data_IF_315986199170
#
_entry.id   IF_315986199170
#
_cell.length_a   1.000
_cell.length_b   1.000
_cell.length_c   1.000
_cell.angle_alpha   90.00
_cell.angle_beta   90.00
_cell.angle_gamma   90.00
#
_symmetry.space_group_name_H-M   'P 1'
#
loop_
_entity.id
_entity.type
_entity.pdbx_description
1 polymer ?
#
# COMPACT_ATOMS: atom_id res chain seq x y z
N UNK A 1 9.51 -35.98 37.56
CA UNK A 1 10.28 -35.18 36.77
C UNK A 1 9.32 -35.32 35.45
N UNK A 2 9.66 -33.67 34.83
CA UNK A 2 8.79 -33.54 33.70
C UNK A 2 9.59 -33.71 32.64
N UNK A 3 9.16 -34.57 31.55
CA UNK A 3 9.49 -34.81 30.17
C UNK A 3 10.59 -33.41 30.11
N UNK A 4 11.70 -33.90 29.44
CA UNK A 4 12.62 -32.54 28.69
C UNK A 4 11.77 -31.99 27.60
N UNK A 5 11.51 -31.00 27.64
CA UNK A 5 11.16 -30.07 26.45
C UNK A 5 11.86 -30.46 25.30
N UNK A 6 11.25 -31.33 24.35
CA UNK A 6 11.34 -31.86 22.98
C UNK A 6 11.74 -30.62 22.12
N UNK A 7 13.13 -30.76 21.39
CA UNK A 7 13.55 -30.05 20.88
C UNK A 7 12.53 -29.51 19.36
N UNK A 8 12.20 -28.67 19.02
CA UNK A 8 11.87 -28.19 18.15
C UNK A 8 11.86 -28.72 16.71
N UNK A 9 10.90 -29.52 15.65
CA UNK A 9 11.64 -30.24 14.89
C UNK A 9 12.41 -29.10 13.74
N UNK A 10 13.27 -29.36 13.16
CA UNK A 10 14.51 -28.85 12.27
C UNK A 10 13.66 -28.23 10.93
N UNK A 11 12.31 -28.76 10.64
CA UNK A 11 10.92 -28.24 9.75
C UNK A 11 10.70 -26.81 10.21
N UNK A 12 10.35 -26.52 11.74
CA UNK A 12 10.44 -24.98 12.09
C UNK A 12 10.92 -24.52 11.79
N UNK A 13 12.60 -24.58 11.71
CA UNK A 13 13.87 -23.69 11.10
C UNK A 13 13.61 -22.93 9.48
N UNK A 14 12.74 -24.30 9.50
CA UNK A 14 12.47 -23.86 7.71
C UNK A 14 11.26 -22.71 7.60
N UNK A 15 10.64 -22.16 8.49
CA UNK A 15 9.31 -21.39 8.39
C UNK A 15 9.88 -20.06 8.29
N UNK A 16 9.39 -19.65 7.15
CA UNK A 16 9.69 -18.30 6.83
C UNK A 16 8.55 -17.38 7.82
N UNK A 17 9.53 -16.23 8.41
CA UNK A 17 8.43 -15.01 9.10
C UNK A 17 7.72 -14.55 7.82
N UNK A 18 6.73 -14.10 7.61
CA UNK A 18 5.74 -12.80 6.51
C UNK A 18 6.38 -11.69 6.88
N UNK A 19 6.40 -11.06 8.38
CA UNK A 19 7.23 -9.94 8.65
C UNK A 19 7.87 -10.13 9.71
N UNK A 20 9.26 -9.44 9.92
CA UNK A 20 9.86 -9.55 11.09
C UNK A 20 10.37 -8.02 10.90
N UNK A 21 10.01 -7.36 12.40
CA UNK A 21 10.68 -6.18 12.98
C UNK A 21 11.73 -6.80 14.02
N UNK A 22 13.07 -5.81 13.31
CA UNK A 22 14.63 -6.49 14.29
C UNK A 22 14.95 -5.20 15.24
N UNK A 23 15.13 -5.05 16.26
CA UNK A 23 15.56 -4.25 17.15
C UNK A 23 16.68 -3.98 17.47
N UNK A 24 17.40 -2.70 17.25
CA UNK A 24 18.45 -2.68 17.79
C UNK A 24 18.52 -2.84 19.25
N UNK A 25 19.52 -2.78 20.42
CA UNK A 25 19.57 -2.89 21.52
C UNK A 25 18.81 -1.67 22.40
N UNK A 26 19.11 -0.58 21.96
CA UNK A 26 18.50 0.83 22.70
C UNK A 26 17.08 1.03 22.34
N UNK A 27 16.42 0.02 21.21
CA UNK A 27 14.92 0.08 21.31
C UNK A 27 13.56 -0.82 21.67
N UNK A 28 14.37 -2.08 22.74
CA UNK A 28 14.32 -3.16 23.50
C UNK A 28 13.31 -2.77 24.25
N UNK A 29 13.48 -1.49 24.77
CA UNK A 29 12.57 -0.32 25.62
C UNK A 29 11.29 -0.02 25.11
N UNK A 30 10.57 0.05 23.75
CA UNK A 30 9.75 0.62 23.15
C UNK A 30 8.82 -0.91 22.97
N UNK A 31 9.52 -2.36 22.70
CA UNK A 31 8.69 -3.30 23.08
C UNK A 31 8.30 -3.77 24.11
N UNK A 32 9.00 -4.09 25.61
CA UNK A 32 9.13 -4.15 27.15
C UNK A 32 8.57 -2.72 27.93
N UNK A 33 8.21 -3.25 29.38
CA UNK A 33 7.96 -3.00 29.80
C UNK A 33 6.49 -2.57 30.48
N UNK A 34 6.29 -1.66 31.37
CA UNK A 34 4.99 -0.96 32.01
C UNK A 34 3.84 -0.30 30.72
N UNK A 35 4.58 -0.05 29.38
CA UNK A 35 4.03 0.50 28.69
C UNK A 35 3.83 -0.22 27.07
N UNK A 36 3.47 -1.43 27.18
CA UNK A 36 3.97 -2.35 25.60
C UNK A 36 3.08 -1.35 24.27
N UNK A 37 3.75 -0.09 24.27
CA UNK A 37 3.07 0.46 23.00
C UNK A 37 3.02 -0.37 22.15
N UNK A 38 4.29 -0.59 21.12
CA UNK A 38 4.41 -0.85 20.43
C UNK A 38 3.83 -2.20 19.85
N UNK A 39 3.67 -3.07 20.89
CA UNK A 39 3.26 -4.40 20.59
C UNK A 39 1.60 -4.42 20.55
N UNK A 40 1.10 -3.17 21.39
CA UNK A 40 0.06 -3.11 21.12
C UNK A 40 -0.99 -2.32 19.88
N UNK A 41 0.22 -1.04 19.64
CA UNK A 41 0.18 -0.68 18.01
C UNK A 41 0.38 -1.63 16.94
N UNK A 42 0.67 -2.75 17.06
CA UNK A 42 0.75 -3.64 15.99
C UNK A 42 -0.43 -4.24 15.87
N UNK A 43 -0.98 -4.61 17.27
CA UNK A 43 -2.41 -5.41 17.10
C UNK A 43 -2.65 -4.25 16.68
N UNK A 44 -3.07 -3.08 16.92
CA UNK A 44 -4.13 -2.21 16.69
C UNK A 44 -3.78 -1.89 14.75
N UNK A 45 -2.43 -2.32 14.29
CA UNK A 45 -2.17 -1.99 12.80
C UNK A 45 -3.03 -2.91 12.10
N UNK A 46 -2.94 -4.33 12.56
CA UNK A 46 -3.18 -5.79 12.06
C UNK A 46 -4.92 -5.65 11.74
N UNK A 47 -5.70 -5.04 12.77
CA UNK A 47 -6.89 -4.80 12.74
C UNK A 47 -7.39 -3.24 12.06
N UNK A 48 -6.80 -2.65 11.70
CA UNK A 48 -6.78 -1.54 10.67
C UNK A 48 -6.72 -2.01 9.28
N UNK A 49 -5.35 -2.31 9.14
CA UNK A 49 -5.38 -3.65 7.53
C UNK A 49 -6.70 -3.95 7.60
N UNK A 50 -7.10 -5.15 8.42
CA UNK A 50 -8.15 -6.36 7.99
C UNK A 50 -9.50 -5.00 7.77
N UNK A 51 -9.76 -3.80 8.58
CA UNK A 51 -10.92 -3.14 8.83
C UNK A 51 -10.75 -2.39 7.53
N UNK A 52 -10.08 -2.30 6.84
CA UNK A 52 -9.70 -0.87 5.58
C UNK A 52 -9.52 -1.78 4.28
N UNK A 53 -8.80 -2.74 4.30
CA UNK A 53 -8.27 -3.40 3.08
C UNK A 53 -8.84 -5.07 2.78
N UNK A 54 -9.48 -5.73 4.40
CA UNK A 54 -10.29 -6.77 3.64
C UNK A 54 -9.43 -7.98 4.10
N UNK A 55 -8.26 -7.78 4.52
CA UNK A 55 -7.44 -9.14 4.54
C UNK A 55 -6.72 -8.96 5.75
N UNK A 56 -6.23 -10.02 6.53
CA UNK A 56 -6.28 -10.34 7.84
C UNK A 56 -3.78 -10.55 7.94
N UNK A 57 -3.89 -9.25 7.84
CA UNK A 57 -2.36 -9.27 8.25
C UNK A 57 -1.89 -10.63 9.04
N UNK A 58 -0.38 -10.74 8.55
CA UNK A 58 0.21 -12.00 9.22
C UNK A 58 0.93 -11.63 10.19
N UNK A 59 1.07 -12.38 11.34
CA UNK A 59 1.35 -11.78 12.72
C UNK A 59 2.59 -11.49 12.10
N UNK A 60 3.42 -10.29 12.65
CA UNK A 60 4.01 -9.32 12.88
C UNK A 60 5.72 -9.98 14.41
N UNK A 61 6.78 -10.41 13.86
CA UNK A 61 7.90 -11.13 14.53
C UNK A 61 8.63 -9.72 14.87
N UNK A 62 8.34 -10.22 16.13
CA UNK A 62 9.83 -8.57 17.02
C UNK A 62 10.77 -9.79 17.68
N UNK A 63 11.69 -9.47 17.20
CA UNK A 63 12.95 -9.44 17.30
C UNK A 63 14.39 -8.51 17.82
N UNK A 64 15.03 -8.73 18.68
CA UNK A 64 16.47 -7.81 19.14
C UNK A 64 17.00 -8.57 17.90
N UNK A 65 18.21 -7.53 17.50
CA UNK A 65 19.40 -7.95 16.99
C UNK A 65 20.56 -7.24 17.10
N UNK A 66 21.34 -7.97 17.83
CA UNK A 66 22.26 -7.08 18.22
C UNK A 66 23.84 -6.57 17.12
N UNK A 67 23.56 -7.10 15.79
CA UNK A 67 24.59 -6.91 14.41
C UNK A 67 23.21 -5.13 14.28
N UNK A 68 22.71 -4.79 14.48
CA UNK A 68 22.56 -3.53 14.14
C UNK A 68 22.93 -2.26 15.42
N UNK A 69 23.21 -0.95 14.62
CA UNK A 69 23.13 0.03 15.68
C UNK A 69 22.14 0.31 16.65
N UNK A 70 22.46 0.53 18.00
CA UNK A 70 21.98 0.69 18.87
C UNK A 70 20.05 1.62 18.75
N UNK A 71 20.45 2.00 18.30
CA UNK A 71 19.34 2.88 18.09
C UNK A 71 18.59 2.69 16.25
N UNK A 72 18.53 1.47 15.64
CA UNK A 72 18.83 1.22 14.67
C UNK A 72 17.38 -0.09 14.45
N UNK A 73 16.19 0.00 13.55
CA UNK A 73 15.54 -0.66 13.46
C UNK A 73 15.32 -1.76 11.70
N UNK A 74 14.99 -2.39 11.79
CA UNK A 74 14.82 -2.92 10.60
C UNK A 74 13.72 -4.30 10.46
N UNK A 75 12.60 -3.63 9.46
CA UNK A 75 11.69 -4.16 8.74
C UNK A 75 11.90 -5.34 8.09
N UNK A 76 11.36 -6.42 7.77
CA UNK A 76 11.56 -7.85 6.65
C UNK A 76 10.28 -8.23 6.50
N UNK A 77 10.45 -8.22 5.26
CA UNK A 77 9.31 -9.28 4.73
C UNK A 77 9.66 -10.26 4.16
N UNK A 78 9.20 -11.51 4.09
CA UNK A 78 9.53 -12.38 3.91
C UNK A 78 11.00 -12.95 3.81
N UNK A 79 11.72 -12.67 5.23
CA UNK A 79 12.99 -12.48 5.40
C UNK A 79 14.06 -11.71 4.74
N UNK A 80 13.33 -10.86 3.30
CA UNK A 80 13.95 -9.76 2.91
C UNK A 80 13.91 -8.39 4.12
N UNK A 81 15.19 -7.95 4.09
CA UNK A 81 15.20 -6.19 4.53
C UNK A 81 14.06 -5.46 3.28
N UNK A 82 13.21 -5.10 4.06
CA UNK A 82 11.79 -3.85 3.25
C UNK A 82 12.42 -2.64 3.45
N UNK A 83 12.62 -2.60 4.89
CA UNK A 83 13.35 -0.78 5.19
C UNK A 83 14.15 -0.63 6.58
N UNK A 84 14.34 -0.09 6.77
CA UNK A 84 15.77 0.45 8.10
C UNK A 84 15.23 1.99 8.59
N UNK A 85 15.38 2.34 9.50
CA UNK A 85 15.50 3.35 10.21
C UNK A 85 16.33 3.46 11.17
N UNK A 86 16.32 4.59 11.97
CA UNK A 86 17.01 4.79 13.16
C UNK A 86 16.23 6.09 13.78
N UNK A 87 16.04 5.70 15.77
CA UNK A 87 15.16 6.63 16.17
C UNK A 87 15.82 7.16 17.49
N UNK A 88 15.04 7.85 17.94
CA UNK A 88 15.79 8.64 19.32
C UNK A 88 14.50 8.31 20.43
N UNK A 89 15.00 7.09 21.19
CA UNK A 89 13.97 6.27 21.85
C UNK A 89 13.77 7.30 23.25
N UNK A 90 14.36 8.95 23.79
CA UNK A 90 14.17 9.40 24.56
C UNK A 90 13.33 10.97 24.06
N UNK A 91 13.73 11.05 22.75
CA UNK A 91 13.17 12.16 22.19
C UNK A 91 11.74 11.89 21.73
N UNK A 92 11.31 13.24 20.88
CA UNK A 92 9.81 12.79 19.89
C UNK A 92 10.24 13.23 18.79
N UNK A 93 9.50 13.24 17.64
CA UNK A 93 9.75 13.66 16.45
C UNK A 93 8.71 15.33 15.82
N UNK A 94 9.16 15.89 15.53
CA UNK A 94 8.80 17.38 15.04
C UNK A 94 7.97 16.97 13.55
N UNK A 95 7.27 17.55 13.11
CA UNK A 95 6.93 17.80 11.84
C UNK A 95 5.87 18.59 11.36
N UNK A 96 6.49 19.72 10.17
CA UNK A 96 5.46 20.51 10.16
C UNK A 96 4.45 19.77 8.76
N UNK A 97 3.20 19.88 9.47
CA UNK A 97 2.20 19.62 8.27
C UNK A 97 2.38 20.08 6.86
N UNK A 98 2.83 21.23 6.99
CA UNK A 98 2.75 21.92 5.26
C UNK A 98 3.79 21.25 4.59
N UNK A 99 4.91 20.60 5.42
CA UNK A 99 5.72 19.47 4.99
C UNK A 99 7.07 20.34 4.50
N UNK A 100 7.19 21.70 5.12
CA UNK A 100 8.12 22.67 5.70
C UNK A 100 9.70 21.58 6.78
N UNK A 101 10.43 22.24 6.57
CA UNK A 101 11.45 21.53 8.38
C UNK A 101 11.15 22.86 9.44
N UNK A 102 10.64 22.31 10.46
CA UNK A 102 10.06 23.20 11.98
C UNK A 102 11.44 24.14 12.07
N UNK A 103 10.64 25.15 12.66
CA UNK A 103 11.57 26.28 13.38
C UNK A 103 11.83 25.89 14.95
N UNK A 104 12.41 25.28 15.24
CA UNK A 104 12.49 24.67 16.73
C UNK A 104 13.84 23.88 16.74
N UNK A 105 14.27 24.14 17.83
CA UNK A 105 16.09 23.36 18.28
C UNK A 105 15.87 22.11 18.15
N UNK A 106 16.28 21.05 17.23
CA UNK A 106 16.14 19.71 17.47
C UNK A 106 17.24 19.52 16.04
N UNK A 107 18.03 17.92 16.63
CA UNK A 107 18.56 17.04 15.50
C UNK A 107 17.54 16.81 13.93
N UNK A 108 18.06 17.59 12.89
CA UNK A 108 17.27 17.06 11.84
C UNK A 108 17.26 15.90 11.82
N UNK A 109 15.96 15.24 10.93
CA UNK A 109 16.43 14.18 10.32
C UNK A 109 15.19 13.77 8.87
N UNK A 110 14.77 12.65 8.26
CA UNK A 110 13.55 12.90 7.74
C UNK A 110 12.88 11.80 8.21
N UNK A 111 11.42 11.20 8.38
CA UNK A 111 10.48 11.09 8.59
C UNK A 111 10.45 9.51 7.98
N UNK A 112 10.74 8.53 8.49
CA UNK A 112 10.79 7.41 7.83
C UNK A 112 9.82 7.06 6.99
N UNK A 113 8.57 7.09 6.83
CA UNK A 113 7.21 6.36 5.76
C UNK A 113 7.22 7.43 5.13
N UNK A 114 7.17 8.94 5.11
CA UNK A 114 6.77 9.58 3.29
C UNK A 114 8.20 10.20 3.57
N UNK A 115 9.42 10.48 4.11
CA UNK A 115 10.66 10.96 3.86
C UNK A 115 10.07 12.53 4.11
N UNK A 116 9.29 12.96 4.42
CA UNK A 116 9.42 14.61 4.93
C UNK A 116 10.02 14.83 6.34
N UNK A 117 10.89 16.22 6.08
CA UNK A 117 11.74 17.27 6.73
C UNK A 117 11.10 17.29 8.30
N UNK A 118 11.82 16.58 9.27
CA UNK A 118 11.65 16.25 10.34
C UNK A 118 12.50 16.76 11.77
N UNK A 119 12.09 16.94 13.20
CA UNK A 119 13.18 17.36 14.36
C UNK A 119 13.08 16.33 15.21
N UNK A 120 14.02 15.69 15.93
CA UNK A 120 14.11 15.19 17.06
C UNK A 120 13.95 16.18 17.93
N UNK A 121 13.46 16.02 19.03
CA UNK A 121 12.94 17.07 19.53
C UNK A 121 13.38 16.73 21.59
N UNK A 122 13.71 17.58 22.35
CA UNK A 122 13.35 16.86 23.74
C UNK A 122 11.96 17.17 23.92
N UNK A 123 11.61 15.97 24.86
CA UNK A 123 10.52 16.04 25.65
C UNK A 123 9.99 17.34 26.21
N UNK A 124 10.74 18.08 26.55
CA UNK A 124 10.04 19.17 27.34
C UNK A 124 9.76 20.25 26.24
N UNK A 125 9.76 20.22 25.11
CA UNK A 125 9.65 21.22 23.79
C UNK A 125 8.30 20.50 23.25
N UNK A 126 7.23 19.58 23.65
CA UNK A 126 6.26 19.27 23.42
C UNK A 126 5.34 20.65 23.24
N UNK A 127 5.25 21.22 23.97
CA UNK A 127 3.92 21.71 24.32
C UNK A 127 3.99 23.22 23.40
N UNK A 128 5.00 23.56 22.92
CA UNK A 128 6.20 24.57 22.52
C UNK A 128 5.76 23.76 20.65
N UNK A 129 5.86 23.04 20.94
CA UNK A 129 6.17 22.51 19.16
C UNK A 129 4.62 22.28 18.89
N UNK A 130 3.84 21.97 19.45
CA UNK A 130 2.28 21.67 19.53
C UNK A 130 1.84 23.10 19.48
N UNK A 131 2.22 24.13 20.27
CA UNK A 131 1.26 25.30 20.65
C UNK A 131 2.19 26.24 18.39
N UNK A 132 3.35 25.76 17.79
CA UNK A 132 3.29 25.79 16.95
C UNK A 132 2.57 25.03 15.84
N UNK A 133 1.35 24.73 16.19
CA UNK A 133 0.90 23.67 15.23
C UNK A 133 1.41 22.57 14.55
N UNK A 134 2.60 22.20 15.22
CA UNK A 134 3.86 20.85 14.42
C UNK A 134 2.98 19.60 15.18
N UNK A 135 2.87 18.69 13.77
CA UNK A 135 2.76 16.99 14.40
C UNK A 135 3.65 16.79 15.04
N UNK A 136 3.62 16.19 16.80
CA UNK A 136 4.12 15.66 17.51
C UNK A 136 4.29 14.23 17.94
N UNK A 137 4.95 12.82 17.38
CA UNK A 137 4.83 11.71 17.67
C UNK A 137 6.08 11.15 18.03
N UNK A 138 5.81 10.22 19.11
CA UNK A 138 6.39 9.36 19.60
C UNK A 138 7.40 8.35 18.98
N UNK A 139 8.79 7.72 19.01
CA UNK A 139 9.27 6.94 19.00
C UNK A 139 8.61 5.40 18.46
N UNK A 140 7.94 5.28 19.18
CA UNK A 140 6.74 3.83 18.74
C UNK A 140 6.00 4.13 17.42
N UNK A 141 5.54 5.13 17.94
CA UNK A 141 4.11 5.73 16.61
C UNK A 141 4.76 6.42 15.34
N UNK A 142 5.94 6.25 15.37
CA UNK A 142 7.25 6.65 13.88
C UNK A 142 7.29 5.87 13.66
N UNK A 143 7.91 4.42 14.12
CA UNK A 143 8.28 2.82 13.91
C UNK A 143 6.60 2.40 13.57
N UNK A 144 5.53 2.56 14.21
CA UNK A 144 4.70 1.73 13.75
C UNK A 144 3.45 2.25 12.41
N UNK A 145 4.21 3.92 12.09
CA UNK A 145 3.86 4.34 11.04
C UNK A 145 4.41 3.85 9.99
N UNK A 146 5.73 3.62 10.04
CA UNK A 146 6.69 3.42 9.09
C UNK A 146 6.15 2.02 8.39
N UNK A 147 6.33 0.72 9.72
CA UNK A 147 5.80 -0.22 9.46
C UNK A 147 4.47 -0.69 8.81
N UNK A 148 3.51 0.39 8.98
CA UNK A 148 2.59 0.39 8.15
C UNK A 148 2.45 0.73 6.60
N UNK A 149 3.01 1.75 6.43
CA UNK A 149 3.55 1.77 4.99
C UNK A 149 4.17 1.04 4.33
N UNK A 150 5.07 0.06 4.95
CA UNK A 150 6.07 -1.29 4.20
C UNK A 150 4.83 -2.15 4.07
N UNK A 151 3.80 -2.81 4.96
CA UNK A 151 2.82 -3.44 4.96
C UNK A 151 2.40 -3.20 4.25
N UNK A 152 1.70 -1.63 3.49
CA UNK A 152 0.59 -1.32 2.76
C UNK A 152 1.65 -1.66 0.99
N UNK A 153 2.52 -1.55 1.12
CA UNK A 153 3.52 -1.10 -0.33
C UNK A 153 3.62 -3.18 -0.55
N UNK A 154 3.87 -3.79 0.07
CA UNK A 154 3.77 -5.50 0.42
C UNK A 154 2.54 -6.41 0.43
N UNK A 155 1.33 -5.68 0.28
CA UNK A 155 0.35 -6.10 0.67
C UNK A 155 -0.19 -7.21 -0.36
N UNK A 156 0.30 -7.40 -1.46
CA UNK A 156 -0.20 -8.39 -2.42
C UNK A 156 0.42 -9.43 -2.35
N UNK A 157 1.76 -9.18 -1.89
CA UNK A 157 3.33 -10.65 -1.39
C UNK A 157 3.12 -10.98 -0.47
N UNK A 158 1.97 -10.59 0.43
CA UNK A 158 1.70 -11.18 1.80
C UNK A 158 0.58 -12.03 1.93
N UNK A 159 -0.70 -11.53 0.80
CA UNK A 159 -1.67 -12.74 0.13
C UNK A 159 -1.08 -13.68 -0.01
N UNK A 160 -0.84 -14.47 0.56
CA UNK A 160 -1.16 -15.73 0.15
C UNK A 160 -1.60 -17.01 -0.51
N UNK A 161 -1.45 -18.00 -0.59
CA UNK A 161 -2.61 -19.17 -1.27
C UNK A 161 -3.49 -19.46 -0.40
N UNK A 162 -2.54 -19.80 0.99
CA UNK A 162 -3.47 -20.03 2.68
C UNK A 162 -4.55 -19.05 3.08
N UNK A 163 -3.97 -17.85 3.06
CA UNK A 163 -4.97 -16.27 3.01
C UNK A 163 -6.30 -16.67 2.38
N UNK A 164 -5.81 -16.57 1.44
CA UNK A 164 -6.61 -16.35 -0.09
C UNK A 164 -8.08 -17.45 0.18
N UNK A 165 -7.37 -18.85 0.26
CA UNK A 165 -8.35 -20.10 0.45
C UNK A 165 -9.69 -19.48 1.87
N UNK A 166 -8.73 -19.21 3.13
CA UNK A 166 -9.44 -18.27 4.34
C UNK A 166 -10.40 -17.41 4.00
N UNK A 167 -10.30 -17.09 3.36
CA UNK A 167 -11.43 -15.17 2.88
C UNK A 167 -11.99 -16.19 2.07
N UNK A 168 -12.06 -17.36 1.37
CA UNK A 168 -13.19 -17.58 0.43
C UNK A 168 -14.23 -18.47 1.29
N UNK A 169 -13.35 -18.97 2.40
CA UNK A 169 -13.83 -20.04 3.37
C UNK A 169 -14.99 -19.95 4.40
N UNK A 170 -14.10 -18.57 4.79
CA UNK A 170 -14.83 -17.37 5.88
C UNK A 170 -15.98 -16.57 5.11
N UNK A 171 -16.44 -16.53 4.08
CA UNK A 171 -17.44 -15.61 3.94
C UNK A 171 -18.91 -16.27 3.86
N UNK A 172 -19.66 -15.57 4.17
CA UNK A 172 -21.16 -15.91 4.41
C UNK A 172 -21.68 -16.79 3.62
N UNK A 173 -22.49 -17.59 3.82
CA UNK A 173 -23.41 -18.99 3.98
C UNK A 173 -24.10 -18.58 2.26
N UNK A 174 -24.69 -17.24 2.50
CA UNK A 174 -24.91 -16.78 0.78
C UNK A 174 -24.06 -16.65 0.23
N UNK A 175 -23.18 -16.53 0.13
CA UNK A 175 -21.90 -16.20 -0.48
C UNK A 175 -21.32 -17.92 -1.39
N UNK A 176 -21.31 -18.70 -0.49
CA UNK A 176 -20.51 -19.50 -0.68
C UNK A 176 -20.76 -20.38 -1.91
N UNK A 177 -22.09 -20.53 -2.48
CA UNK A 177 -22.76 -21.06 -3.76
C UNK A 177 -21.71 -19.90 -5.11
N UNK A 178 -21.98 -19.03 -4.88
CA UNK A 178 -20.87 -18.05 -5.84
C UNK A 178 -19.45 -18.87 -5.97
N UNK A 179 -18.73 -18.95 -4.28
CA UNK A 179 -17.24 -19.60 -4.61
C UNK A 179 -17.28 -21.11 -5.14
N UNK A 180 -18.36 -21.75 -4.91
CA UNK A 180 -18.04 -23.13 -5.52
C UNK A 180 -18.79 -23.15 -6.87
N UNK A 181 -19.58 -22.02 -7.64
CA UNK A 181 -19.57 -22.19 -8.70
C UNK A 181 -18.45 -21.09 -10.05
N UNK A 182 -17.75 -20.49 -9.14
CA UNK A 182 -16.52 -20.31 -9.76
C UNK A 182 -15.01 -20.89 -9.41
N UNK A 183 -14.55 -21.65 -8.53
CA UNK A 183 -13.82 -22.36 -8.29
C UNK A 183 -14.36 -24.04 -8.12
N UNK A 184 -13.60 -24.68 -8.84
CA UNK A 184 -12.26 -24.33 -10.02
C UNK A 184 -13.02 -24.14 -10.99
N UNK A 185 -13.96 -24.11 -11.44
CA UNK A 185 -14.74 -24.21 -12.58
C UNK A 185 -14.16 -22.82 -13.82
N UNK A 186 -14.14 -21.88 -13.48
CA UNK A 186 -13.99 -20.33 -14.20
C UNK A 186 -12.89 -20.61 -13.93
N UNK A 187 -11.99 -20.23 -12.62
CA UNK A 187 -10.51 -20.09 -11.74
C UNK A 187 -10.33 -21.04 -10.72
N UNK A 188 -8.99 -21.16 -10.60
CA UNK A 188 -8.41 -21.74 -9.30
C UNK A 188 -8.55 -20.98 -8.43
N UNK A 189 -8.20 -21.24 -7.43
CA UNK A 189 -7.98 -20.04 -5.56
C UNK A 189 -6.64 -19.75 -6.24
N UNK A 190 -5.82 -19.76 -6.99
CA UNK A 190 -4.45 -19.13 -7.39
C UNK A 190 -5.07 -18.16 -8.46
N UNK A 191 -5.66 -18.38 -9.37
CA UNK A 191 -6.30 -17.79 -10.00
C UNK A 191 -7.31 -16.19 -9.79
N UNK A 192 -8.03 -16.81 -8.66
CA UNK A 192 -8.77 -15.61 -7.60
C UNK A 192 -7.26 -14.50 -6.64
N UNK A 193 -6.64 -15.29 -6.55
CA UNK A 193 -5.61 -15.05 -5.49
C UNK A 193 -4.96 -14.17 -6.20
N UNK A 194 -4.50 -14.14 -7.71
CA UNK A 194 -3.73 -13.18 -8.56
C UNK A 194 -4.81 -11.97 -9.03
N UNK A 195 -5.90 -12.32 -8.90
CA UNK A 195 -6.96 -10.94 -9.00
C UNK A 195 -6.75 -10.00 -8.02
N UNK A 196 -7.27 -10.38 -6.84
CA UNK A 196 -7.52 -9.89 -5.60
C UNK A 196 -5.83 -9.68 -4.91
N UNK A 197 -4.38 -10.02 -5.38
CA UNK A 197 -3.12 -9.18 -5.64
C UNK A 197 -2.91 -8.29 -6.08
N UNK A 198 -3.74 -8.35 -7.33
CA UNK A 198 -3.63 -7.30 -8.25
C UNK A 198 -4.37 -6.07 -7.84
N UNK A 199 -5.29 -6.22 -7.37
CA UNK A 199 -6.49 -5.32 -6.48
C UNK A 199 -5.51 -4.82 -5.34
N UNK A 200 -4.52 -5.10 -4.67
CA UNK A 200 -4.22 -5.06 -3.43
C UNK A 200 -2.81 -3.83 -3.66
N UNK A 201 -2.15 -4.29 -4.88
CA UNK A 201 -1.03 -4.03 -5.66
C UNK A 201 -1.49 -2.41 -5.73
N UNK A 202 -2.74 -2.19 -6.16
CA UNK A 202 -3.04 -0.47 -6.18
C UNK A 202 -3.82 -0.17 -5.52
N UNK A 203 -3.41 -0.91 -4.04
CA UNK A 203 -4.40 -0.33 -2.47
C UNK A 203 -6.01 -0.63 -3.22
N UNK A 204 -6.34 -1.07 -3.99
CA UNK A 204 -7.71 -1.67 -3.93
C UNK A 204 -8.46 -2.19 -2.44
N UNK A 205 -8.92 -1.64 -1.86
CA UNK A 205 -9.70 -2.53 -0.68
C UNK A 205 -10.31 -3.80 -1.37
N UNK A 206 -10.28 -4.71 -0.70
CA UNK A 206 -11.18 -6.32 -0.96
C UNK A 206 -12.27 -6.70 0.26
N UNK A 207 -12.85 -5.51 0.97
CA UNK A 207 -13.56 -5.71 1.87
C UNK A 207 -14.78 -6.10 0.79
N UNK A 208 -15.80 -5.61 -0.08
CA UNK A 208 -16.54 -5.92 -0.73
C UNK A 208 -16.02 -7.14 -1.39
N UNK A 209 -15.30 -8.26 -0.90
CA UNK A 209 -15.67 -9.34 -1.30
C UNK A 209 -16.59 -9.70 -2.69
N UNK A 210 -17.65 -10.30 -1.96
CA UNK A 210 -18.91 -10.39 -2.48
C UNK A 210 -18.87 -9.59 -4.00
N UNK A 211 -18.74 -8.35 -3.93
CA UNK A 211 -18.83 -7.73 -5.44
C UNK A 211 -17.56 -8.12 -6.43
N UNK A 212 -16.41 -8.24 -5.46
CA UNK A 212 -15.45 -8.66 -6.49
C UNK A 212 -15.58 -10.40 -7.10
N UNK A 213 -16.11 -10.99 -5.95
CA UNK A 213 -16.22 -12.43 -7.38
C UNK A 213 -17.39 -12.51 -7.51
N UNK A 214 -17.83 -11.67 -7.77
CA UNK A 214 -19.47 -10.93 -8.87
C UNK A 214 -18.66 -11.04 -10.13
N UNK A 215 -17.60 -9.95 -9.88
CA UNK A 215 -17.46 -9.21 -11.12
C UNK A 215 -16.13 -10.35 -11.86
N UNK A 216 -15.57 -11.10 -11.25
CA UNK A 216 -14.71 -11.95 -11.72
C UNK A 216 -15.96 -13.35 -12.19
N UNK A 217 -16.52 -13.54 -11.97
CA UNK A 217 -17.67 -14.12 -12.67
C UNK A 217 -18.57 -14.45 -13.71
N UNK A 218 -18.68 -12.60 -13.84
CA UNK A 218 -19.52 -11.98 -14.77
C UNK A 218 -18.01 -11.77 -16.24
N UNK A 219 -16.37 -11.39 -15.63
CA UNK A 219 -16.00 -11.49 -16.63
C UNK A 219 -15.03 -12.69 -17.20
N UNK A 220 -15.14 -13.82 -16.26
CA UNK A 220 -15.26 -15.00 -16.99
C UNK A 220 -16.49 -15.85 -17.73
N UNK A 221 -17.93 -15.54 -17.52
CA UNK A 221 -19.00 -15.49 -18.30
C UNK A 221 -18.88 -15.02 -19.96
N UNK A 222 -18.15 -13.71 -19.59
CA UNK A 222 -18.07 -12.68 -20.27
C UNK A 222 -16.86 -13.58 -21.52
N UNK A 223 -16.15 -14.57 -21.32
CA UNK A 223 -14.81 -15.23 -22.02
C UNK A 223 -13.59 -14.64 -21.67
N UNK A 224 -13.56 -13.57 -20.65
CA UNK A 224 -12.03 -12.95 -20.63
C UNK A 224 -11.40 -14.26 -19.30
N UNK A 225 -10.39 -14.34 -19.87
CA UNK A 225 -8.88 -15.18 -19.25
C UNK A 225 -7.95 -14.61 -19.09
N UNK A 226 -7.72 -13.97 -19.63
CA UNK A 226 -6.44 -13.24 -18.83
C UNK A 226 -6.49 -12.13 -17.60
N UNK A 227 -5.97 -12.57 -16.72
CA UNK A 227 -5.93 -11.74 -14.98
C UNK A 227 -5.74 -9.92 -15.13
N UNK A 228 -5.49 -9.54 -15.74
CA UNK A 228 -5.22 -7.86 -15.96
C UNK A 228 -6.27 -7.31 -17.28
N UNK A 229 -7.22 -8.41 -17.58
CA UNK A 229 -8.40 -8.25 -18.34
C UNK A 229 -9.59 -8.09 -17.29
N UNK A 230 -9.62 -9.54 -16.67
CA UNK A 230 -10.24 -9.94 -15.11
C UNK A 230 -10.43 -8.71 -14.04
N UNK A 231 -9.34 -8.24 -13.60
CA UNK A 231 -9.11 -7.39 -13.00
C UNK A 231 -9.48 -6.32 -13.48
N UNK A 232 -8.94 -5.55 -14.46
CA UNK A 232 -9.95 -4.04 -15.35
C UNK A 232 -11.47 -4.48 -15.06
N UNK A 233 -12.11 -5.73 -15.28
CA UNK A 233 -13.37 -5.84 -15.36
C UNK A 233 -13.73 -5.69 -14.14
N UNK A 234 -13.35 -5.97 -12.75
CA UNK A 234 -13.89 -6.11 -10.84
C UNK A 234 -13.43 -5.05 -11.16
N UNK A 235 -12.65 -3.98 -11.23
CA UNK A 235 -12.41 -2.84 -10.96
C UNK A 235 -13.72 -1.90 -11.45
N UNK A 236 -13.48 -2.02 -12.67
CA UNK A 236 -14.90 -0.95 -13.33
C UNK A 236 -16.04 -1.57 -12.20
N UNK A 237 -16.39 -2.48 -11.73
CA UNK A 237 -17.43 -2.92 -10.91
C UNK A 237 -17.33 -2.32 -9.42
N UNK A 238 -16.20 -1.99 -8.99
CA UNK A 238 -15.82 -1.43 -7.81
C UNK A 238 -15.44 0.38 -7.73
N UNK A 239 -15.79 0.64 -9.17
CA UNK A 239 -15.68 2.19 -9.43
C UNK A 239 -16.31 3.00 -8.02
N UNK A 240 -17.49 2.79 -7.37
CA UNK A 240 -17.71 3.39 -6.44
C UNK A 240 -16.98 3.56 -5.13
N UNK A 241 -16.17 2.15 -4.62
CA UNK A 241 -15.41 2.45 -3.59
C UNK A 241 -13.97 2.81 -4.08
N UNK A 242 -13.79 3.12 -5.19
CA UNK A 242 -12.42 3.16 -6.28
C UNK A 242 -12.42 5.03 -6.42
N UNK A 243 -13.84 5.42 -6.48
CA UNK A 243 -13.88 6.79 -6.43
C UNK A 243 -14.29 7.56 -5.15
N UNK A 244 -14.47 6.71 -4.43
CA UNK A 244 -14.77 7.34 -2.82
C UNK A 244 -13.22 7.10 -1.98
N UNK A 245 -12.76 6.08 -1.94
CA UNK A 245 -11.02 6.24 -1.87
C UNK A 245 -10.28 7.30 -2.33
N UNK A 246 -10.42 7.94 -3.85
CA UNK A 246 -10.22 9.09 -4.10
C UNK A 246 -10.34 10.06 -3.98
N UNK A 247 -11.31 10.50 -3.02
CA UNK A 247 -11.67 11.65 -2.54
C UNK A 247 -11.32 12.21 -1.65
N UNK A 248 -10.50 13.49 -2.29
CA UNK A 248 -9.64 14.48 -1.45
C UNK A 248 -10.79 15.58 -0.43
N UNK A 249 -9.39 16.02 0.14
CA UNK A 249 -10.53 16.78 2.05
C UNK A 249 -11.26 17.41 1.43
N UNK A 250 -11.57 18.11 -0.06
CA UNK A 250 -12.79 19.19 -0.51
C UNK A 250 -13.87 19.00 -0.91
N UNK A 251 -14.01 17.30 -0.67
CA UNK A 251 -15.55 16.61 -1.34
C UNK A 251 -15.17 16.10 -2.92
N UNK A 252 -14.56 16.32 -3.35
CA UNK A 252 -13.89 15.95 -4.72
C UNK A 252 -12.56 15.23 -5.33
N UNK A 253 -12.56 14.05 -6.43
CA UNK A 253 -11.61 13.80 -6.80
C UNK A 253 -10.66 14.65 -8.00
N UNK A 254 -9.27 15.11 -7.15
CA UNK A 254 -8.63 16.04 -8.10
C UNK A 254 -8.10 14.64 -9.34
N UNK A 255 -8.14 15.33 -10.45
CA UNK A 255 -7.51 14.50 -11.72
C UNK A 255 -6.60 15.05 -12.66
N UNK A 256 -5.78 14.52 -12.44
CA UNK A 256 -4.84 15.06 -13.50
C UNK A 256 -4.84 13.85 -14.57
N UNK A 257 -5.19 14.13 -16.13
CA UNK A 257 -5.90 13.50 -17.28
C UNK A 257 -4.37 13.65 -18.08
N UNK A 258 -4.20 12.24 -18.80
CA UNK A 258 -3.62 12.37 -20.59
C UNK A 258 -3.79 13.34 -20.96
N UNK A 259 -2.90 13.68 -22.10
CA UNK A 259 -3.13 14.95 -23.25
C UNK A 259 -3.86 13.56 -24.30
N UNK A 260 -4.36 13.84 -25.45
CA UNK A 260 -4.69 12.92 -26.10
C UNK A 260 -3.33 11.83 -26.86
N UNK A 261 -2.23 13.32 -27.13
CA UNK A 261 -1.54 12.50 -27.67
C UNK A 261 -0.54 11.48 -27.13
N UNK A 262 -0.46 11.50 -25.59
CA UNK A 262 -0.02 10.43 -24.87
C UNK A 262 -0.88 9.31 -24.75
N UNK A 263 -2.25 9.77 -24.46
CA UNK A 263 -3.18 8.49 -24.86
C UNK A 263 -3.13 7.68 -26.26
N UNK A 264 -2.69 8.55 -27.44
CA UNK A 264 -2.33 7.94 -28.67
C UNK A 264 -0.99 6.98 -28.51
N UNK A 265 -0.13 7.91 -28.13
CA UNK A 265 1.27 7.18 -27.77
C UNK A 265 1.27 6.28 -27.07
N UNK A 266 0.50 6.06 -25.91
CA UNK A 266 0.99 4.70 -25.42
C UNK A 266 -0.43 4.05 -25.99
N UNK A 267 -1.31 4.02 -26.34
CA UNK A 267 -2.34 3.17 -27.16
C UNK A 267 -1.38 2.50 -28.32
N UNK A 268 -0.76 2.78 -29.33
CA UNK A 268 0.07 2.50 -30.76
C UNK A 268 0.98 1.85 -29.75
N UNK A 269 2.04 2.30 -29.35
CA UNK A 269 2.78 1.32 -28.36
C UNK A 269 2.90 0.03 -27.61
N UNK A 270 1.33 -0.37 -27.25
CA UNK A 270 1.08 -1.96 -26.88
C UNK A 270 1.17 -2.77 -28.13
N UNK A 271 2.05 -3.41 -28.23
CA UNK A 271 2.18 -4.61 -29.21
C UNK A 271 2.10 -5.75 -28.30
N UNK A 272 1.53 -7.12 -29.60
CA UNK A 272 1.15 -8.49 -28.99
C UNK A 272 -0.33 -8.75 -28.79
N UNK A 273 -0.75 -10.17 -28.79
CA UNK A 273 -2.15 -10.06 -28.63
C UNK A 273 -2.87 -10.06 -27.52
N UNK A 274 -4.00 -9.84 -27.80
CA UNK A 274 -4.81 -8.84 -26.99
C UNK A 274 -5.00 -9.23 -25.12
N UNK A 275 -4.86 -10.88 -25.31
CA UNK A 275 -4.41 -11.35 -23.61
C UNK A 275 -2.91 -11.03 -22.99
N UNK A 276 -1.81 -10.63 -23.79
CA UNK A 276 -0.23 -10.31 -23.24
C UNK A 276 -0.03 -9.18 -24.00
N UNK A 277 -0.86 -8.19 -24.23
CA UNK A 277 -0.05 -6.99 -24.87
C UNK A 277 0.48 -6.12 -23.78
N UNK A 278 2.02 -6.41 -24.35
CA UNK A 278 3.47 -5.20 -24.01
C UNK A 278 3.66 -3.74 -24.16
N UNK A 279 4.38 -3.15 -23.46
CA UNK A 279 4.60 -1.42 -23.83
C UNK A 279 5.79 -1.61 -24.80
N UNK A 280 5.64 -1.34 -25.76
CA UNK A 280 7.11 -0.93 -26.80
C UNK A 280 7.20 0.47 -26.89
N UNK A 281 7.29 0.99 -25.86
CA UNK A 281 7.47 2.66 -25.74
C UNK A 281 9.59 2.95 -26.09
N UNK A 282 9.17 3.88 -27.11
CA UNK A 282 10.96 4.54 -27.25
C UNK A 282 11.48 4.86 -25.85
N UNK A 283 12.36 4.90 -25.20
CA UNK A 283 12.72 5.23 -23.91
C UNK A 283 12.56 6.51 -23.65
N UNK A 284 13.67 7.15 -24.83
CA UNK A 284 13.50 8.99 -24.79
C UNK A 284 11.76 9.20 -24.61
N UNK A 285 10.81 8.90 -25.47
CA UNK A 285 9.32 9.16 -24.99
C UNK A 285 8.65 8.73 -23.11
N UNK A 286 9.16 7.84 -22.90
CA UNK A 286 9.10 7.31 -21.38
C UNK A 286 9.89 8.07 -20.95
N UNK A 287 11.01 8.75 -20.95
CA UNK A 287 11.72 9.89 -19.75
C UNK A 287 10.56 11.35 -20.03
N UNK A 288 10.56 12.04 -21.29
CA UNK A 288 9.22 13.20 -21.32
C UNK A 288 8.25 12.50 -20.36
N UNK A 289 7.87 11.42 -20.69
CA UNK A 289 6.33 11.25 -20.08
C UNK A 289 6.57 11.57 -18.42
N UNK A 290 7.48 10.45 -17.67
CA UNK A 290 8.20 10.87 -16.57
C UNK A 290 8.80 12.15 -15.92
N UNK A 291 9.10 13.10 -16.68
CA UNK A 291 9.49 14.15 -16.39
C UNK A 291 8.22 15.20 -16.08
N UNK A 292 7.34 15.03 -17.22
CA UNK A 292 5.85 15.62 -17.03
C UNK A 292 5.06 15.52 -15.83
N UNK A 293 5.47 13.97 -15.63
CA UNK A 293 4.44 13.40 -14.39
C UNK A 293 4.89 13.93 -13.36
N UNK A 294 5.92 13.75 -12.75
CA UNK A 294 6.79 15.05 -11.54
C UNK A 294 6.20 16.56 -11.10
N UNK A 295 6.78 16.98 -12.49
CA UNK A 295 6.09 18.46 -12.63
C UNK A 295 4.85 18.36 -12.11
N UNK A 296 4.01 17.76 -13.15
CA UNK A 296 2.67 18.33 -13.24
C UNK A 296 2.49 17.74 -11.39
N UNK A 297 2.79 16.46 -10.79
CA UNK A 297 1.90 16.02 -9.76
C UNK A 297 2.95 16.71 -8.45
N UNK A 298 4.21 17.88 -8.87
CA UNK A 298 4.92 18.17 -7.84
C UNK A 298 3.90 19.63 -7.77
N UNK A 299 3.31 20.42 -8.65
CA UNK A 299 2.64 21.72 -8.81
C UNK A 299 1.49 21.41 -7.63
N UNK A 300 0.78 20.34 -8.42
CA UNK A 300 -0.49 19.76 -7.80
C UNK A 300 -0.35 19.42 -5.72
N UNK A 301 0.91 18.72 -5.67
CA UNK A 301 1.33 18.56 -4.30
C UNK A 301 1.89 20.34 -3.23
N UNK A 302 2.19 20.90 -4.36
CA UNK A 302 2.28 22.32 -3.53
C UNK A 302 1.15 23.20 -3.80
N UNK A 303 -0.20 23.06 -4.52
CA UNK A 303 -1.65 23.65 -4.49
C UNK A 303 -2.44 22.65 -3.37
N UNK A 304 -1.38 21.51 -2.41
CA UNK A 304 -2.66 20.93 -1.06
C UNK A 304 -3.15 20.12 -2.28
N UNK A 305 -3.26 19.31 -3.23
CA UNK A 305 -3.91 18.11 -3.86
C UNK A 305 -3.43 17.29 -4.05
N UNK A 306 -4.05 15.71 -3.67
CA UNK A 306 -3.64 14.47 -3.98
C UNK A 306 -4.27 13.97 -5.38
N UNK A 307 -3.76 14.29 -6.45
CA UNK A 307 -4.65 13.68 -7.62
C UNK A 307 -4.52 12.74 -7.89
N UNK A 308 -5.49 11.70 -8.48
CA UNK A 308 -5.29 10.91 -9.39
C UNK A 308 -5.11 11.00 -10.76
N UNK A 309 -4.51 10.14 -11.22
CA UNK A 309 -3.76 9.84 -12.69
C UNK A 309 -4.91 9.31 -13.48
N UNK A 310 -5.76 9.92 -14.40
CA UNK A 310 -7.02 9.63 -15.62
C UNK A 310 -6.09 9.22 -17.02
N UNK A 311 -7.00 8.37 -17.50
CA UNK A 311 -6.53 7.58 -18.44
C UNK A 311 -7.54 6.50 -19.21
N UNK A 312 -7.64 6.18 -20.47
CA UNK A 312 -8.29 5.40 -21.05
C UNK A 312 -7.90 3.58 -20.34
N UNK A 313 -9.22 3.22 -20.27
CA UNK A 313 -9.05 1.55 -19.81
C UNK A 313 -8.02 0.77 -20.85
N UNK A 314 -7.92 1.07 -21.90
CA UNK A 314 -6.95 -0.40 -22.35
C UNK A 314 -5.21 -0.11 -21.98
N UNK A 315 -5.29 1.26 -21.92
CA UNK A 315 -3.65 1.42 -21.23
C UNK A 315 -3.30 1.86 -19.96
N UNK A 316 -4.37 1.58 -19.47
CA UNK A 316 -4.55 2.22 -17.65
C UNK A 316 -3.65 0.89 -16.47
N UNK A 317 -3.20 -0.35 -16.86
CA UNK A 317 -2.78 -1.21 -16.42
C UNK A 317 -0.90 -0.79 -16.96
N UNK A 318 -1.27 -0.60 -18.11
CA UNK A 318 0.23 0.21 -18.13
C UNK A 318 1.19 1.24 -18.23
N UNK A 319 0.24 2.46 -17.96
CA UNK A 319 0.11 3.36 -17.29
C UNK A 319 0.78 3.36 -16.03
N UNK A 320 -0.25 2.60 -15.01
CA UNK A 320 0.24 1.82 -13.76
C UNK A 320 1.51 1.68 -13.23
N UNK A 321 1.91 0.59 -14.20
CA UNK A 321 2.81 0.17 -14.24
C UNK A 321 4.25 0.56 -14.45
N UNK A 322 4.44 2.20 -15.07
CA UNK A 322 4.96 3.03 -14.83
C UNK A 322 5.41 3.90 -13.95
N UNK A 323 4.04 4.67 -13.50
CA UNK A 323 3.92 5.41 -12.32
C UNK A 323 4.11 4.79 -11.11
N UNK A 324 4.00 3.52 -10.89
CA UNK A 324 4.59 2.34 -10.08
C UNK A 324 6.18 2.99 -9.40
N UNK A 325 6.88 2.90 -10.22
CA UNK A 325 8.52 2.80 -10.43
C UNK A 325 8.43 4.06 -9.62
N UNK A 326 7.82 5.21 -9.93
CA UNK A 326 8.13 6.75 -9.70
C UNK A 326 7.68 7.10 -8.50
N UNK A 327 6.01 6.96 -8.14
CA UNK A 327 5.19 7.41 -6.86
C UNK A 327 4.36 5.85 -6.83
N UNK A 328 4.82 4.69 -6.29
CA UNK A 328 4.11 3.95 -5.56
C UNK A 328 2.40 3.79 -5.19
N UNK A 329 2.51 5.21 -4.80
CA UNK A 329 0.91 5.51 -3.70
C UNK A 329 -0.21 6.47 -4.15
N UNK A 330 0.37 7.02 -6.34
CA UNK A 330 -0.68 7.89 -7.12
C UNK A 330 -1.63 6.62 -7.65
N UNK A 331 -2.88 7.05 -7.24
CA UNK A 331 -3.46 6.03 -8.33
C UNK A 331 -3.67 6.18 -9.37
N UNK A 332 -3.85 5.09 -10.47
CA UNK A 332 -4.05 5.43 -11.65
C UNK A 332 -5.91 4.59 -12.22
N UNK A 333 -6.60 5.78 -12.88
CA UNK A 333 -7.69 5.78 -12.90
C UNK A 333 -8.20 5.11 -14.12
N UNK A 334 -8.93 4.02 -15.15
CA UNK A 334 -9.25 4.36 -15.90
C UNK A 334 -11.09 5.16 -15.34
N UNK A 335 -11.72 5.97 -16.89
CA UNK A 335 -12.59 6.59 -17.31
C UNK A 335 -13.77 5.95 -16.53
N UNK A 336 -13.59 4.58 -16.52
CA UNK A 336 -14.63 3.28 -16.52
C UNK A 336 -15.05 3.26 -15.00
N UNK A 337 -13.87 3.57 -13.84
CA UNK A 337 -13.82 3.51 -12.61
C UNK A 337 -13.94 4.52 -11.92
N UNK A 338 -14.71 6.01 -12.58
CA UNK A 338 -15.03 6.89 -12.05
C UNK A 338 -16.24 6.68 -11.71
N UNK A 339 -17.13 6.54 -10.59
CA UNK A 339 -18.46 6.54 -10.28
C UNK A 339 -18.99 7.71 -10.83
N UNK A 340 -20.24 7.55 -12.04
CA UNK A 340 -21.23 8.43 -12.33
C UNK A 340 -21.10 9.68 -11.49
N UNK A 341 -21.77 9.81 -10.04
CA UNK A 341 -22.04 10.91 -9.68
C UNK A 341 -20.69 11.42 -8.55
N UNK A 342 -19.76 10.66 -8.78
CA UNK A 342 -18.60 11.50 -8.51
C UNK A 342 -18.22 13.10 -8.40
N UNK A 343 -17.83 13.72 -7.87
CA UNK A 343 -17.39 15.18 -7.65
C UNK A 343 -15.61 14.88 -8.28
N UNK A 344 -15.87 15.50 -9.73
CA UNK A 344 -14.36 15.75 -10.20
C UNK A 344 -14.10 16.89 -10.39
N UNK A 345 -12.83 17.45 -10.54
CA UNK A 345 -11.87 18.42 -10.76
C UNK A 345 -10.70 18.33 -11.00
N UNK A 346 -10.47 18.65 -12.76
CA UNK A 346 -8.79 18.53 -13.29
C UNK A 346 -8.31 19.77 -12.85
N UNK A 347 -6.99 19.20 -11.91
CA UNK A 347 -5.46 20.16 -11.55
C UNK A 347 -4.75 19.91 -12.88
N UNK A 348 -4.62 19.40 -13.60
CA UNK A 348 -3.84 18.89 -14.69
C UNK A 348 -3.84 18.23 -15.64
N UNK A 349 -3.07 18.40 -16.49
CA UNK A 349 -2.81 17.19 -17.54
C UNK A 349 -1.24 17.08 -18.33
N UNK A 350 -1.07 15.59 -18.40
CA UNK A 350 0.60 15.29 -18.91
C UNK A 350 0.48 15.23 -19.96
#
# INVERSE_FOLDING_TARGET
PAPPPSEPPISDALRIDAIRLELGYGLLSLAGGDAPRLTEQIKGLRRSIAAEMGFVLPPVRIQDNLQLGADTYSIRVKEIEAARGELRPAMLLAMDPAGGIPDLPGERTAEPAFGLPALWIDQSRREEAEFRGLTVVDPASVLTTHLTEVVRETMAELLSYAETAKLLDELPREHQKLVADLVPAHLSVGGVQRVLQSLLAERVSLRDLPTILEGIHEACGGQLRAIPAITGHVRTRLARQISDSSVGPAGYIPLVTLSPDWEAAFADSLVGPPDDRQLAIAPSRLGDFMQRFRTVFEAAATAGETPVLLCSGPIRAHVRAIVERLRPATPVLAQAEIFPRARIRTVGTI
#
